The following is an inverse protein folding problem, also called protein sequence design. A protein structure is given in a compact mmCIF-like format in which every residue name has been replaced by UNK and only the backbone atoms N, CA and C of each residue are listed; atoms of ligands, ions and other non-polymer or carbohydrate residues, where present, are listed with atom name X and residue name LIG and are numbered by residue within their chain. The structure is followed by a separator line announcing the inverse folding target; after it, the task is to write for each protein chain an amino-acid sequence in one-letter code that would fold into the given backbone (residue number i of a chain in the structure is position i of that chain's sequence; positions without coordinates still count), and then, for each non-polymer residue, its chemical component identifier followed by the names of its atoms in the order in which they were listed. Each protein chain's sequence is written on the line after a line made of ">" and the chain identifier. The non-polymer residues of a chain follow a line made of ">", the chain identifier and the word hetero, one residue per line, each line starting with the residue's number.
data_IF_419144946428
#
_entry.id   IF_419144946428
#
_cell.length_a   1.000
_cell.length_b   1.000
_cell.length_c   1.000
_cell.angle_alpha   90.00
_cell.angle_beta   90.00
_cell.angle_gamma   90.00
#
_symmetry.space_group_name_H-M   'P 1'
#
loop_
_entity.id
_entity.type
_entity.pdbx_description
1 polymer ?
#
# COMPACT_ATOMS: atom_id res chain seq x y z
N UNK A 1 -7.44 -11.27 -22.11
CA UNK A 1 -7.37 -11.54 -20.72
C UNK A 1 -6.22 -11.44 -20.01
N UNK A 2 -5.87 -10.61 -19.10
CA UNK A 2 -4.87 -10.48 -18.77
C UNK A 2 -4.55 -11.25 -17.26
N UNK A 3 -3.48 -12.18 -17.44
CA UNK A 3 -2.81 -13.06 -15.77
C UNK A 3 -2.58 -12.16 -15.43
N UNK A 4 -2.97 -11.63 -14.18
CA UNK A 4 -2.35 -11.00 -13.12
C UNK A 4 -0.88 -11.48 -12.21
N UNK A 5 -0.97 -13.13 -12.77
CA UNK A 5 -0.08 -13.75 -12.15
C UNK A 5 1.25 -13.60 -13.17
N UNK A 6 1.17 -13.46 -14.30
CA UNK A 6 2.07 -13.62 -15.47
C UNK A 6 2.57 -12.15 -15.71
N UNK A 7 2.13 -10.83 -14.91
CA UNK A 7 2.21 -9.69 -14.59
C UNK A 7 3.39 -9.40 -13.65
N UNK A 8 2.65 -9.77 -12.57
CA UNK A 8 3.37 -10.54 -11.35
C UNK A 8 4.69 -11.13 -11.68
N UNK A 9 4.92 -12.05 -12.21
CA UNK A 9 6.04 -12.98 -12.44
C UNK A 9 7.32 -11.74 -13.50
N UNK A 10 6.51 -11.60 -14.36
CA UNK A 10 7.49 -10.36 -15.30
C UNK A 10 8.14 -9.47 -13.97
N UNK A 11 7.16 -8.63 -13.34
CA UNK A 11 7.97 -7.74 -12.56
C UNK A 11 8.64 -8.11 -11.38
N UNK A 12 8.49 -9.32 -11.13
CA UNK A 12 8.91 -9.64 -9.32
C UNK A 12 10.32 -10.64 -9.90
N UNK A 13 10.55 -11.75 -10.94
CA UNK A 13 11.78 -12.17 -11.51
C UNK A 13 12.53 -11.51 -11.45
N UNK A 14 13.15 -10.41 -12.19
CA UNK A 14 14.28 -9.83 -12.70
C UNK A 14 14.60 -9.14 -11.04
N UNK A 15 13.41 -8.64 -10.20
CA UNK A 15 14.06 -8.05 -9.11
C UNK A 15 14.43 -9.11 -8.06
N UNK A 16 14.39 -10.07 -7.93
CA UNK A 16 14.67 -11.20 -7.02
C UNK A 16 16.38 -11.47 -7.69
N UNK A 17 16.34 -11.87 -9.19
CA UNK A 17 17.40 -11.86 -9.29
C UNK A 17 18.45 -10.56 -8.94
N UNK A 18 18.33 -9.36 -9.33
CA UNK A 18 18.63 -8.26 -9.21
C UNK A 18 19.15 -8.02 -7.14
N UNK A 19 17.92 -8.62 -6.04
CA UNK A 19 18.29 -8.78 -4.76
C UNK A 19 20.13 -10.15 -4.55
N UNK A 20 19.73 -10.81 -5.49
CA UNK A 20 20.51 -12.12 -4.94
C UNK A 20 22.05 -11.40 -5.86
N UNK A 21 22.39 -10.04 -6.16
CA UNK A 21 23.43 -10.09 -6.53
C UNK A 21 24.05 -8.75 -5.66
N UNK A 22 22.87 -7.96 -5.32
CA UNK A 22 23.40 -6.78 -4.18
C UNK A 22 23.36 -6.84 -3.04
N UNK A 23 24.30 -5.81 -2.39
CA UNK A 23 24.79 -5.85 -1.19
C UNK A 23 23.78 -6.00 -0.12
N UNK A 24 23.64 -6.17 0.94
CA UNK A 24 22.81 -6.93 2.24
C UNK A 24 21.82 -5.71 2.09
N UNK A 25 22.09 -4.06 2.65
CA UNK A 25 21.21 -3.49 2.78
C UNK A 25 20.15 -3.12 1.42
N UNK A 26 20.64 -3.03 0.69
CA UNK A 26 19.75 -2.62 -0.88
C UNK A 26 18.71 -3.80 -1.06
N UNK A 27 19.52 -4.88 -1.36
CA UNK A 27 18.84 -6.41 -1.37
C UNK A 27 17.78 -6.25 -0.06
N UNK A 28 17.81 -6.28 0.72
CA UNK A 28 16.40 -6.22 1.96
C UNK A 28 15.76 -5.10 1.48
N UNK A 29 15.96 -3.64 1.22
CA UNK A 29 14.86 -2.90 0.50
C UNK A 29 14.44 -3.47 -0.87
N UNK A 30 14.90 -4.07 -1.64
CA UNK A 30 14.17 -4.76 -2.80
C UNK A 30 12.88 -5.63 -2.12
N UNK A 31 13.62 -6.80 -1.29
CA UNK A 31 12.67 -7.76 -0.93
C UNK A 31 11.39 -7.01 -0.11
N UNK A 32 11.19 -5.66 0.70
CA UNK A 32 10.18 -4.95 1.19
C UNK A 32 9.16 -4.46 -0.07
N UNK A 33 9.91 -4.07 -1.13
CA UNK A 33 9.06 -3.94 -2.53
C UNK A 33 8.18 -5.11 -3.03
N UNK A 34 9.16 -6.77 -3.03
CA UNK A 34 8.38 -7.48 -3.85
C UNK A 34 7.56 -8.02 -3.03
N UNK A 35 7.62 -8.28 -1.36
CA UNK A 35 6.58 -8.27 -0.53
C UNK A 35 5.61 -7.18 -0.71
N UNK A 36 5.42 -6.03 -0.62
CA UNK A 36 4.58 -5.06 -1.26
C UNK A 36 4.01 -5.69 -2.21
N UNK A 37 4.62 -6.08 -3.74
CA UNK A 37 3.43 -6.44 -4.65
C UNK A 37 3.13 -8.12 -4.41
N UNK A 38 3.74 -8.74 -4.20
CA UNK A 38 3.14 -9.87 -3.11
C UNK A 38 1.63 -9.46 -2.63
N UNK A 39 1.73 -8.81 -1.73
CA UNK A 39 0.71 -8.42 -0.75
C UNK A 39 -0.67 -7.90 -1.63
N UNK A 40 0.01 -6.76 -2.44
CA UNK A 40 -0.86 -6.69 -3.89
C UNK A 40 -1.50 -8.04 -4.12
N UNK A 41 -0.60 -8.79 -5.27
CA UNK A 41 -1.33 -10.06 -5.95
C UNK A 41 -2.17 -10.89 -4.96
N UNK A 42 -2.02 -11.17 -3.45
CA UNK A 42 -2.36 -11.80 -2.65
C UNK A 42 -4.19 -11.05 -2.30
N UNK A 43 -3.87 -9.56 -2.17
CA UNK A 43 -5.28 -9.12 -1.72
C UNK A 43 -6.36 -9.30 -2.45
N UNK A 44 -5.81 -8.94 -3.72
CA UNK A 44 -6.98 -9.51 -5.16
C UNK A 44 -7.76 -10.32 -4.99
N UNK A 45 -6.84 -12.27 -4.37
CA UNK A 45 -7.77 -13.15 -4.69
C UNK A 45 -8.44 -13.87 -3.05
N UNK A 46 -7.67 -12.57 -2.21
CA UNK A 46 -8.74 -12.49 -0.94
C UNK A 46 -9.83 -11.76 -0.63
N UNK A 47 -9.92 -10.70 -1.34
CA UNK A 47 -10.86 -9.53 -1.65
C UNK A 47 -12.09 -10.44 -2.26
N UNK A 48 -11.67 -11.02 -3.73
CA UNK A 48 -12.58 -11.94 -4.50
C UNK A 48 -13.06 -13.17 -3.67
N UNK A 49 -12.48 -13.72 -2.75
CA UNK A 49 -13.14 -14.61 -1.98
C UNK A 49 -13.71 -14.11 -1.02
N UNK A 50 -13.94 -13.18 -0.23
CA UNK A 50 -14.46 -12.63 0.81
C UNK A 50 -15.66 -12.29 -0.28
N UNK A 51 -15.82 -11.33 -1.50
CA UNK A 51 -16.62 -11.14 -2.51
C UNK A 51 -17.73 -12.00 -2.62
N UNK A 52 -17.18 -13.03 -2.75
CA UNK A 52 -17.81 -14.52 -3.33
C UNK A 52 -18.77 -14.43 -1.98
N UNK A 53 -18.35 -14.93 -0.51
CA UNK A 53 -18.25 -15.50 0.25
C UNK A 53 -19.88 -14.36 1.42
N UNK A 54 -19.50 -13.01 0.95
CA UNK A 54 -20.49 -12.07 1.32
C UNK A 54 -21.80 -11.95 0.05
N UNK A 55 -21.37 -12.28 -1.20
CA UNK A 55 -22.02 -11.93 -2.25
C UNK A 55 -22.35 -10.68 -2.55
N UNK A 56 -21.30 -9.92 -2.75
CA UNK A 56 -21.22 -8.81 -1.94
C UNK A 56 -20.61 -8.49 -4.48
N UNK A 57 -21.39 -7.38 -4.43
CA UNK A 57 -21.05 -6.78 -6.22
C UNK A 57 -19.67 -6.55 -6.08
N UNK A 58 -18.96 -6.87 -7.37
CA UNK A 58 -17.24 -6.37 -7.63
C UNK A 58 -17.11 -4.90 -7.21
N UNK A 59 -17.90 -4.14 -8.01
CA UNK A 59 -18.27 -2.56 -7.45
C UNK A 59 -17.93 -2.13 -6.24
N UNK A 60 -18.84 -3.28 -5.38
CA UNK A 60 -19.24 -2.35 -3.97
C UNK A 60 -18.11 -3.37 -3.37
N UNK A 61 -17.51 -4.49 -3.20
CA UNK A 61 -16.11 -5.01 -3.00
C UNK A 61 -15.00 -4.44 -3.07
N UNK A 62 -14.59 -3.57 -4.09
CA UNK A 62 -13.47 -2.31 -4.51
C UNK A 62 -13.70 -1.55 -3.38
N UNK A 63 -14.96 -0.68 -2.88
CA UNK A 63 -15.18 0.27 -2.09
C UNK A 63 -14.95 -0.23 -0.42
N UNK A 64 -15.36 -1.53 -0.51
CA UNK A 64 -15.70 -1.61 1.12
C UNK A 64 -14.93 -3.14 1.59
N UNK A 65 -14.24 -4.19 0.74
CA UNK A 65 -13.73 -5.24 1.25
C UNK A 65 -12.57 -4.74 0.75
N UNK A 66 -12.05 -4.47 -0.70
CA UNK A 66 -10.61 -4.24 -1.18
C UNK A 66 -9.62 -3.80 0.00
N UNK A 67 -10.48 -2.55 0.49
CA UNK A 67 -9.43 -1.69 1.78
C UNK A 67 -8.44 -2.25 2.22
N UNK A 68 -10.17 -2.99 3.07
CA UNK A 68 -9.77 -3.72 4.45
C UNK A 68 -8.86 -4.86 4.37
N UNK A 69 -8.62 -5.29 3.17
CA UNK A 69 -8.08 -6.50 2.89
C UNK A 69 -6.51 -6.05 2.59
N UNK A 70 -6.61 -5.12 1.29
CA UNK A 70 -5.25 -4.86 1.30
C UNK A 70 -4.35 -4.27 2.30
N UNK A 71 -5.08 -2.86 3.36
CA UNK A 71 -4.15 -2.81 4.32
C UNK A 71 -3.65 -3.61 5.38
N UNK A 72 -4.52 -4.92 5.78
CA UNK A 72 -4.09 -6.14 6.70
C UNK A 72 -2.65 -6.56 5.73
N UNK A 73 -2.96 -7.14 4.44
CA UNK A 73 -2.47 -7.87 3.75
C UNK A 73 -0.94 -6.94 3.48
N UNK A 74 -0.60 -5.57 3.38
CA UNK A 74 0.75 -5.06 3.45
C UNK A 74 1.05 -4.99 5.09
N UNK A 75 0.14 -4.97 5.90
CA UNK A 75 0.83 -4.77 7.42
C UNK A 75 1.41 -6.51 7.76
N UNK A 76 0.55 -7.79 7.27
CA UNK A 76 1.37 -8.81 7.50
C UNK A 76 2.90 -8.93 7.04
N UNK A 77 3.50 -8.83 6.06
CA UNK A 77 5.31 -8.68 6.09
C UNK A 77 5.69 -8.05 6.59
N UNK A 78 5.12 -7.20 7.35
CA UNK A 78 5.84 -5.75 8.47
C UNK A 78 5.77 -6.47 9.88
N UNK A 79 4.65 -7.33 9.81
CA UNK A 79 4.69 -7.59 11.09
C UNK A 79 5.15 -9.05 11.84
N UNK A 80 5.66 -9.83 10.55
CA UNK A 80 6.47 -10.99 10.59
C UNK A 80 8.13 -9.98 10.96
N UNK A 81 8.39 -9.20 9.86
CA UNK A 81 9.74 -8.47 10.19
C UNK A 81 10.10 -8.28 11.89
N UNK A 82 8.85 -7.43 12.37
CA UNK A 82 9.01 -7.06 13.80
C UNK A 82 8.92 -8.46 14.63
N UNK A 83 8.29 -9.04 14.53
CA UNK A 83 8.27 -10.54 15.28
C UNK A 83 9.30 -11.33 15.20
N UNK A 84 9.64 -11.66 14.11
CA UNK A 84 10.59 -12.72 13.77
C UNK A 84 12.11 -12.09 13.95
N UNK A 85 12.41 -10.99 13.15
CA UNK A 85 13.57 -10.46 13.27
C UNK A 85 13.95 -9.39 14.38
N UNK A 86 13.01 -8.97 15.09
CA UNK A 86 13.30 -8.30 16.25
C UNK A 86 13.52 -6.71 15.84
N UNK A 87 13.22 -6.37 14.65
CA UNK A 87 13.85 -5.29 14.12
C UNK A 87 12.91 -4.13 14.37
N UNK A 88 14.09 -2.71 14.53
CA UNK A 88 14.31 -1.66 15.08
C UNK A 88 12.76 -1.11 14.78
N UNK A 89 12.14 0.44 15.27
CA UNK A 89 11.26 0.57 14.87
C UNK A 89 11.14 1.71 13.59
N UNK A 90 12.61 2.04 13.00
CA UNK A 90 12.86 3.06 12.21
C UNK A 90 12.93 2.15 10.95
N UNK A 91 13.54 0.77 10.99
CA UNK A 91 13.97 0.13 9.79
C UNK A 91 12.62 -0.83 9.90
N UNK A 92 11.98 -0.89 10.41
CA UNK A 92 10.15 -1.62 10.35
C UNK A 92 9.63 -0.19 9.53
N UNK A 93 9.53 1.35 10.13
CA UNK A 93 8.82 2.31 9.29
C UNK A 93 9.44 2.51 7.63
N UNK A 94 10.55 1.95 7.75
CA UNK A 94 11.53 2.21 6.46
C UNK A 94 10.80 1.02 5.60
N UNK A 95 10.73 -0.03 5.98
CA UNK A 95 9.79 -1.04 5.13
C UNK A 95 8.85 -1.09 4.83
N UNK A 96 7.69 -0.78 5.80
CA UNK A 96 6.48 -0.40 5.48
C UNK A 96 6.35 0.40 4.12
N UNK A 97 7.26 1.55 4.00
CA UNK A 97 7.15 2.56 3.09
C UNK A 97 7.40 1.97 1.71
N UNK A 98 8.61 0.58 1.95
CA UNK A 98 8.78 0.26 0.66
C UNK A 98 8.02 -1.02 0.26
N UNK A 99 7.06 -1.30 1.29
CA UNK A 99 6.36 -2.26 1.61
C UNK A 99 4.58 -1.55 0.18
N UNK A 100 4.43 -0.69 0.91
CA UNK A 100 3.41 0.12 0.12
C UNK A 100 3.44 0.84 -1.46
N UNK A 101 5.03 1.21 -1.10
CA UNK A 101 5.61 1.71 -2.41
C UNK A 101 5.50 0.36 -3.64
N UNK A 102 6.08 -0.44 -3.21
CA UNK A 102 5.64 -2.25 -3.78
C UNK A 102 4.40 -2.16 -4.30
N UNK A 103 3.61 -2.31 -3.33
CA UNK A 103 1.84 -2.67 -3.51
C UNK A 103 1.10 -1.51 -4.59
N UNK A 104 1.56 -0.10 -4.19
CA UNK A 104 1.15 1.07 -5.31
C UNK A 104 1.30 0.59 -6.74
N UNK A 105 2.75 0.00 -6.57
CA UNK A 105 4.02 -0.13 -8.20
C UNK A 105 2.82 -1.30 -8.74
N UNK A 106 2.67 -2.53 -8.06
CA UNK A 106 1.79 -3.51 -8.79
C UNK A 106 0.58 -3.44 -9.30
N UNK A 107 -0.23 -2.65 -8.11
CA UNK A 107 -1.54 -2.35 -8.30
C UNK A 107 -1.97 -1.31 -9.44
N UNK A 108 -0.76 0.09 -9.81
CA UNK A 108 -0.93 0.43 -10.78
C UNK A 108 -0.61 0.07 -12.35
N UNK A 109 0.38 -0.87 -12.46
CA UNK A 109 0.75 -1.54 -13.42
C UNK A 109 -0.63 -2.50 -13.74
N UNK A 110 -1.34 -3.31 -12.62
CA UNK A 110 -2.51 -4.41 -13.37
C UNK A 110 -3.69 -3.13 -13.37
N UNK A 111 -3.88 -1.88 -13.18
CA UNK A 111 -4.76 -1.30 -12.95
C UNK A 111 -4.85 -0.31 -14.93
N UNK A 112 -3.18 -0.25 -15.81
CA UNK A 112 -2.95 0.22 -16.87
C UNK A 112 -3.15 -0.85 -17.59
N UNK A 113 -2.77 -2.16 -17.30
CA UNK A 113 -2.91 -3.31 -18.38
C UNK A 113 -4.42 -3.64 -18.41
N UNK A 114 -5.25 -3.40 -17.56
CA UNK A 114 -6.70 -4.29 -17.04
C UNK A 114 -7.66 -3.09 -18.31
N UNK A 115 -6.90 -1.91 -17.87
CA UNK A 115 -7.83 -0.23 -18.89
C UNK A 115 -7.30 -0.03 -20.03
N UNK A 116 -6.13 -0.26 -20.22
CA UNK A 116 -5.31 0.26 -21.53
C UNK A 116 -4.65 1.68 -21.35
N UNK A 117 -4.89 1.80 -22.31
CA UNK A 117 -3.72 3.38 -22.02
C UNK A 117 -4.82 4.81 -22.87
N UNK A 118 -6.19 4.27 -23.62
CA UNK A 118 -6.29 5.17 -24.44
C UNK A 118 -6.85 6.50 -23.61
N UNK A 119 -6.69 6.65 -22.33
CA UNK A 119 -7.38 7.87 -21.66
C UNK A 119 -6.07 7.75 -20.43
N UNK A 120 -4.59 8.21 -20.92
CA UNK A 120 -3.19 7.99 -20.41
C UNK A 120 -3.33 9.13 -19.30
N UNK A 121 -3.82 10.50 -19.27
CA UNK A 121 -3.96 11.47 -18.56
C UNK A 121 -4.79 10.93 -17.14
N UNK A 122 -6.30 10.76 -17.82
CA UNK A 122 -7.04 10.80 -16.38
C UNK A 122 -6.04 9.07 -15.49
N UNK A 123 -5.38 8.28 -16.46
CA UNK A 123 -4.85 6.77 -15.65
C UNK A 123 -3.46 7.29 -14.63
N UNK A 124 -3.23 8.55 -15.29
CA UNK A 124 -1.47 8.99 -14.74
C UNK A 124 -1.91 10.04 -13.29
N UNK A 125 -3.01 10.61 -13.13
CA UNK A 125 -4.27 11.00 -12.41
C UNK A 125 -4.27 10.34 -11.50
N UNK A 126 -5.17 9.48 -11.42
CA UNK A 126 -5.42 8.16 -10.33
C UNK A 126 -4.24 7.21 -10.11
N UNK A 127 -3.56 7.23 -10.93
CA UNK A 127 -2.33 6.23 -10.56
C UNK A 127 -1.30 6.85 -9.69
N UNK A 128 -0.83 8.01 -9.76
CA UNK A 128 -0.11 8.82 -8.74
C UNK A 128 -1.12 8.89 -7.67
N UNK A 129 -1.96 9.24 -7.79
CA UNK A 129 -3.51 9.80 -6.16
C UNK A 129 -3.09 8.19 -5.54
N UNK A 130 -3.72 7.41 -6.60
CA UNK A 130 -3.32 5.81 -5.32
C UNK A 130 -2.31 5.37 -5.22
N UNK A 131 -1.21 5.91 -6.18
CA UNK A 131 0.59 5.57 -4.98
C UNK A 131 0.80 6.17 -4.05
N UNK A 132 0.24 7.61 -3.94
CA UNK A 132 0.35 8.31 -2.92
C UNK A 132 -0.34 8.18 -1.75
N UNK A 133 -2.02 7.72 -1.94
CA UNK A 133 -2.83 7.38 -1.25
C UNK A 133 -1.79 5.93 -0.23
N UNK A 134 -1.46 4.63 -0.61
CA UNK A 134 -1.27 3.69 -0.16
C UNK A 134 0.41 4.27 0.42
N UNK A 135 1.06 5.08 0.08
CA UNK A 135 2.24 5.46 0.32
C UNK A 135 1.59 6.46 2.51
N UNK A 136 0.62 7.12 2.04
CA UNK A 136 -0.24 7.57 2.96
C UNK A 136 -0.18 6.79 4.27
N UNK A 137 -1.04 5.79 3.67
CA UNK A 137 -1.91 4.73 4.40
C UNK A 137 -0.16 4.06 5.31
N UNK A 138 0.76 3.77 4.54
CA UNK A 138 1.61 2.92 5.10
C UNK A 138 2.50 4.14 5.94
N UNK A 139 2.34 5.46 5.72
CA UNK A 139 2.98 5.98 6.74
C UNK A 139 2.47 6.15 7.65
N UNK A 140 0.71 6.30 8.00
CA UNK A 140 0.45 6.34 9.29
C UNK A 140 0.73 5.20 9.90
N UNK A 141 0.28 3.84 9.11
CA UNK A 141 0.82 2.54 9.76
C UNK A 141 1.94 2.57 10.57
N UNK A 142 3.08 3.17 9.87
CA UNK A 142 4.65 3.67 10.38
C UNK A 142 4.88 4.16 11.44
N UNK A 143 4.39 5.33 11.23
CA UNK A 143 4.22 6.10 12.67
C UNK A 143 3.11 5.35 13.80
N UNK A 144 2.35 5.05 13.52
CA UNK A 144 1.51 4.02 14.99
C UNK A 144 2.10 3.14 15.16
N UNK A 145 2.99 2.43 14.43
CA UNK A 145 4.50 1.58 14.88
C UNK A 145 5.45 2.24 15.58
N UNK A 146 5.76 3.17 15.30
CA UNK A 146 6.60 3.94 15.61
C UNK A 146 6.47 4.01 17.51
N UNK A 147 5.44 4.93 17.44
CA UNK A 147 4.94 5.34 18.61
C UNK A 147 4.25 4.42 20.03
N UNK A 148 3.98 3.19 18.93
CA UNK A 148 3.12 2.43 20.42
C UNK A 148 3.77 1.43 20.21
N UNK A 149 4.85 0.86 19.73
CA UNK A 149 5.49 -0.53 19.88
C UNK A 149 5.99 -1.04 20.99
N UNK A 150 6.73 0.00 21.71
CA UNK A 150 7.19 -0.45 22.92
C UNK A 150 6.55 -0.48 24.15
N UNK A 151 5.23 0.05 23.51
CA UNK A 151 4.37 0.15 24.94
C UNK A 151 3.06 -1.47 24.94
N UNK A 152 3.54 -2.23 25.37
CA UNK A 152 3.38 -3.64 25.62
C UNK A 152 1.59 -4.03 25.81
N UNK A 153 1.01 -2.59 26.30
CA UNK A 153 -0.30 -2.34 26.98
C UNK A 153 -1.59 -1.80 25.43
N UNK A 154 -0.37 -0.83 24.41
CA UNK A 154 -0.66 0.01 23.80
C UNK A 154 -0.80 -1.09 22.09
N UNK A 155 0.31 -1.72 22.08
CA UNK A 155 0.93 -2.35 20.88
C UNK A 155 0.01 -2.93 19.88
N UNK A 156 -0.97 -3.80 20.65
CA UNK A 156 -2.10 -4.51 20.29
C UNK A 156 -3.10 -3.60 19.63
N UNK A 157 -3.47 -2.96 20.71
CA UNK A 157 -4.78 -2.24 20.58
C UNK A 157 -4.64 -0.87 19.30
N UNK A 158 -3.32 -0.49 20.02
CA UNK A 158 -3.03 0.86 18.91
C UNK A 158 -2.79 0.87 17.77
N UNK A 159 -2.40 -0.42 17.10
CA UNK A 159 -1.93 -1.36 16.19
C UNK A 159 -3.11 -0.99 15.19
N UNK A 160 -4.31 -2.36 16.12
CA UNK A 160 -5.57 -1.98 15.49
C UNK A 160 -5.89 -0.96 15.17
N UNK A 161 -5.88 0.24 16.08
CA UNK A 161 -6.48 1.06 15.64
C UNK A 161 -6.14 1.99 14.70
N UNK A 162 -4.82 1.81 14.31
CA UNK A 162 -3.81 2.11 13.23
C UNK A 162 -4.44 2.01 11.98
N UNK A 163 -4.35 0.62 12.12
CA UNK A 163 -4.58 -0.20 10.71
C UNK A 163 -6.74 0.33 10.28
N UNK A 164 -7.14 0.36 11.33
CA UNK A 164 -8.28 0.72 11.07
C UNK A 164 -8.31 2.18 10.32
N UNK A 165 -7.72 3.16 11.09
CA UNK A 165 -7.55 4.68 10.68
C UNK A 165 -7.53 4.53 9.10
N UNK A 166 -5.97 3.80 8.69
CA UNK A 166 -5.58 3.46 7.08
C UNK A 166 -6.72 3.04 6.04
N UNK A 167 -7.50 2.18 7.06
CA UNK A 167 -8.44 0.94 5.65
C UNK A 167 -9.69 2.20 6.05
N UNK A 168 -9.76 3.42 6.51
CA UNK A 168 -11.42 4.15 6.40
C UNK A 168 -10.97 4.89 5.92
N UNK A 169 -9.67 5.55 5.45
CA UNK A 169 -8.74 6.67 4.87
C UNK A 169 -8.84 6.08 3.21
N UNK A 170 -8.39 5.20 2.96
CA UNK A 170 -8.00 4.32 1.57
C UNK A 170 -9.60 3.96 1.21
N UNK A 171 -10.39 3.11 2.27
CA UNK A 171 -12.18 3.07 1.66
C UNK A 171 -12.90 4.49 1.23
N UNK A 172 -12.77 5.90 1.54
CA UNK A 172 -13.00 7.48 1.28
C UNK A 172 -12.13 7.44 0.05
N UNK A 173 -10.51 7.05 0.09
CA UNK A 173 -10.47 7.58 -1.34
C UNK A 173 -11.05 6.72 -2.39
N UNK A 174 -10.99 5.94 -2.68
CA UNK A 174 -11.62 4.69 -3.41
C UNK A 174 -13.21 5.18 -3.94
N UNK A 175 -13.40 5.49 -2.92
CA UNK A 175 -15.12 6.12 -3.12
C UNK A 175 -15.19 7.57 -4.10
N UNK A 176 -13.91 8.50 -3.37
CA UNK A 176 -13.75 9.53 -4.47
C UNK A 176 -13.15 9.35 -5.66
N UNK A 177 -12.45 8.32 -6.18
CA UNK A 177 -11.60 8.16 -7.24
C UNK A 177 -12.41 7.21 -8.28
N UNK A 178 -13.35 6.90 -7.53
CA UNK A 178 -14.33 5.80 -8.37
C UNK A 178 -15.30 6.25 -9.18
N UNK A 179 -15.29 7.44 -9.43
CA UNK A 179 -16.36 8.17 -10.49
C UNK A 179 -15.46 8.94 -11.26
N UNK A 180 -15.57 9.08 -12.56
CA UNK A 180 -14.88 10.19 -13.85
C UNK A 180 -15.28 11.84 -13.22
N UNK A 181 -14.33 12.83 -14.10
CA UNK A 181 -14.55 13.64 -13.70
C UNK A 181 -13.66 14.57 -12.44
N UNK A 182 -14.45 15.68 -11.86
CA UNK A 182 -14.19 16.74 -11.08
C UNK A 182 -13.16 15.80 -9.65
N UNK A 183 -14.44 14.50 -9.21
CA UNK A 183 -14.06 14.15 -8.35
C UNK A 183 -12.38 13.01 -8.49
N UNK A 184 -12.27 12.41 -9.64
CA UNK A 184 -10.89 12.09 -10.08
C UNK A 184 -9.84 12.74 -9.43
N UNK A 185 -10.11 14.38 -10.00
CA UNK A 185 -8.77 15.12 -9.90
C UNK A 185 -8.63 15.82 -8.37
N UNK A 186 -9.69 15.87 -7.63
CA UNK A 186 -9.98 16.29 -6.40
C UNK A 186 -9.60 14.94 -5.33
N UNK A 187 -9.66 13.95 -5.59
CA UNK A 187 -9.90 12.59 -4.93
C UNK A 187 -8.00 11.98 -4.53
N UNK A 188 -7.73 12.39 -5.75
CA UNK A 188 -5.93 12.29 -6.33
C UNK A 188 -5.48 13.01 -5.81
N UNK A 189 -5.46 14.54 -5.88
CA UNK A 189 -5.11 15.40 -5.59
C UNK A 189 -4.55 15.10 -3.64
N UNK A 190 -5.84 15.23 -3.23
CA UNK A 190 -5.86 14.81 -1.67
C UNK A 190 -4.44 14.13 -1.08
N UNK A 191 -4.25 12.52 -1.08
CA UNK A 191 -3.26 12.04 -0.45
C UNK A 191 -1.81 13.10 -1.23
N UNK A 192 -1.73 13.51 -1.83
CA UNK A 192 -0.37 14.05 -2.77
C UNK A 192 -0.53 15.03 -1.74
N UNK A 193 -1.23 16.33 -1.48
CA UNK A 193 -1.43 17.17 -0.80
C UNK A 193 -0.68 16.69 0.43
N UNK A 194 -1.24 15.69 1.57
CA UNK A 194 -1.06 15.10 2.43
C UNK A 194 0.58 14.87 2.91
N UNK A 195 0.93 14.46 1.51
CA UNK A 195 2.23 13.78 1.76
C UNK A 195 3.44 15.24 1.54
N UNK A 196 3.20 16.27 0.87
CA UNK A 196 3.82 17.56 0.37
C UNK A 196 3.66 18.71 1.83
N UNK A 197 2.93 18.15 2.39
CA UNK A 197 2.47 19.31 3.99
C UNK A 197 3.21 18.15 4.74
N UNK A 198 3.46 16.82 4.67
CA UNK A 198 4.37 16.31 5.80
C UNK A 198 5.72 16.60 5.44
N UNK A 199 6.52 16.35 4.31
CA UNK A 199 7.77 16.80 4.09
C UNK A 199 7.93 18.33 4.40
N UNK A 200 7.21 19.32 3.62
CA UNK A 200 7.75 20.49 4.41
C UNK A 200 7.44 21.01 5.50
N UNK A 201 6.35 20.56 6.02
CA UNK A 201 5.84 20.81 7.58
C UNK A 201 6.53 19.87 9.07
N UNK A 202 6.81 18.79 8.63
CA UNK A 202 6.94 17.84 9.71
C UNK A 202 8.01 17.45 9.55
N UNK A 203 8.63 17.03 8.61
CA UNK A 203 10.08 16.57 8.31
C UNK A 203 11.00 17.19 8.70
N UNK A 204 11.17 19.13 8.67
CA UNK A 204 11.99 19.48 9.15
C UNK A 204 11.85 19.65 10.56
N UNK A 205 11.20 18.99 11.41
CA UNK A 205 10.68 18.78 13.16
C UNK A 205 10.83 17.97 13.58
N UNK A 206 11.16 17.04 12.62
CA UNK A 206 11.39 15.33 13.22
C UNK A 206 13.38 15.48 13.27
N UNK A 207 14.10 16.03 12.50
CA UNK A 207 15.13 15.84 12.72
C UNK A 207 16.34 16.58 13.54
N UNK A 208 15.15 17.60 14.47
CA UNK A 208 16.11 17.55 16.08
C UNK A 208 15.69 16.56 16.97
#
# INVERSE_FOLDING_TARGET
>A
MIYIENTYICLVAPLLLVCLILRKRTGRSLLFIIFGMTSCLLSAYVSTLFAGLTQTDMAEATYQISPAVEEIMKFLPMLFYLLVFNADRKSAASGMMLIAAGFATFENVCYLTANGSEDLVSLLIRGFGTGAMHIVCGMVVAIGLYLLWEHPWLRAVGTFAVICFAITGHAMFNVIVGRPGLSLWIGSALPITILIIFYLVLFPLTDT
#
